data_IF_321061814205
#
_entry.id   IF_321061814205
#
_cell.length_a   1.000
_cell.length_b   1.000
_cell.length_c   1.000
_cell.angle_alpha   90.00
_cell.angle_beta   90.00
_cell.angle_gamma   90.00
#
_symmetry.space_group_name_H-M   'P 1'
#
loop_
_entity.id
_entity.type
_entity.pdbx_description
1 polymer ?
#
# COMPACT_ATOMS: atom_id res chain seq x y z
N UNK A 1 15.56 -21.52 -0.34
CA UNK A 1 14.67 -20.40 -0.38
C UNK A 1 14.73 -20.19 -1.73
N UNK A 2 13.68 -19.68 -2.80
CA UNK A 2 13.89 -19.16 -3.84
C UNK A 2 14.40 -17.98 -3.72
N UNK A 3 15.47 -17.01 -4.81
CA UNK A 3 15.42 -15.71 -5.31
C UNK A 3 14.41 -14.83 -5.51
N UNK A 4 14.79 -13.89 -4.39
CA UNK A 4 13.90 -12.68 -4.15
C UNK A 4 13.46 -11.55 -5.47
N UNK A 5 14.88 -11.64 -6.05
CA UNK A 5 15.02 -10.49 -6.91
C UNK A 5 13.85 -10.40 -8.26
N UNK A 6 13.53 -11.74 -8.68
CA UNK A 6 12.36 -12.01 -9.78
C UNK A 6 11.14 -11.07 -9.01
N UNK A 7 10.77 -11.43 -7.84
CA UNK A 7 9.97 -10.99 -7.22
C UNK A 7 9.41 -9.53 -6.70
N UNK A 8 11.08 -8.55 -7.13
CA UNK A 8 10.88 -7.39 -6.60
C UNK A 8 10.97 -6.44 -7.58
N UNK A 9 11.27 -7.39 -9.03
CA UNK A 9 11.23 -7.16 -9.68
C UNK A 9 9.85 -7.18 -10.87
N UNK A 10 9.05 -7.77 -10.38
CA UNK A 10 7.87 -7.98 -10.71
C UNK A 10 7.05 -7.04 -9.37
N UNK A 11 7.25 -6.33 -8.46
CA UNK A 11 6.60 -5.32 -7.67
C UNK A 11 6.84 -4.03 -7.77
N UNK A 12 7.98 -4.17 -8.26
CA UNK A 12 8.57 -2.24 -9.28
C UNK A 12 7.79 -2.33 -10.59
N UNK A 13 7.41 -3.46 -11.62
CA UNK A 13 6.58 -3.37 -12.98
C UNK A 13 4.72 -2.58 -12.45
N UNK A 14 4.42 -4.02 -11.40
CA UNK A 14 3.19 -3.67 -10.78
C UNK A 14 3.17 -2.57 -10.67
N UNK A 15 4.01 -1.65 -10.00
CA UNK A 15 3.82 -0.22 -9.17
C UNK A 15 4.04 0.48 -10.41
N UNK A 16 4.42 0.51 -11.65
CA UNK A 16 4.40 1.16 -12.54
C UNK A 16 3.59 1.31 -13.32
N UNK A 17 2.46 0.41 -13.04
CA UNK A 17 1.41 -0.17 -14.03
C UNK A 17 0.35 0.60 -12.90
N UNK A 18 0.33 0.54 -11.65
CA UNK A 18 -0.34 1.27 -11.12
C UNK A 18 -0.64 2.80 -11.11
N UNK A 19 0.78 3.31 -11.45
CA UNK A 19 0.79 4.80 -10.98
C UNK A 19 0.93 5.22 -12.31
N UNK A 20 0.86 4.53 -13.69
CA UNK A 20 0.18 5.26 -14.64
C UNK A 20 -1.43 4.79 -15.13
N UNK A 21 -2.15 3.89 -14.39
CA UNK A 21 -3.42 4.12 -14.09
C UNK A 21 -4.49 4.67 -13.36
N UNK A 22 -3.09 5.77 -12.72
CA UNK A 22 -3.90 6.40 -11.71
C UNK A 22 -3.22 8.19 -12.08
N UNK A 23 -2.33 8.21 -13.20
CA UNK A 23 -1.97 9.33 -13.38
C UNK A 23 -2.29 10.19 -14.24
N UNK A 24 -3.63 10.27 -15.02
CA UNK A 24 -4.62 11.28 -15.66
C UNK A 24 -5.61 11.52 -14.84
N UNK A 25 -5.85 10.85 -13.30
CA UNK A 25 -6.98 10.90 -12.80
C UNK A 25 -7.61 12.30 -12.33
N UNK A 26 -8.48 13.23 -12.57
CA UNK A 26 -9.03 13.78 -11.76
C UNK A 26 -9.33 13.80 -10.10
N UNK A 27 -9.56 15.26 -9.41
CA UNK A 27 -10.02 14.84 -7.89
C UNK A 27 -11.26 14.40 -7.67
N UNK A 28 -12.45 14.36 -8.88
CA UNK A 28 -13.83 13.73 -9.15
C UNK A 28 -14.06 11.94 -9.37
N UNK A 29 -12.57 11.84 -10.43
CA UNK A 29 -12.09 10.24 -10.17
C UNK A 29 -11.29 9.58 -9.50
N UNK A 30 -10.74 10.47 -8.41
CA UNK A 30 -10.25 10.06 -7.05
C UNK A 30 -11.68 9.46 -6.45
N UNK A 31 -12.35 10.17 -6.39
CA UNK A 31 -13.41 10.03 -5.05
C UNK A 31 -14.80 8.41 -5.76
N UNK A 32 -14.37 7.93 -6.78
CA UNK A 32 -15.15 6.98 -7.03
C UNK A 32 -15.22 6.01 -6.42
N UNK A 33 -16.27 5.68 -6.41
CA UNK A 33 -16.10 4.17 -5.10
C UNK A 33 -16.08 2.95 -5.94
N UNK A 34 -15.20 2.38 -5.32
CA UNK A 34 -14.62 0.88 -5.36
C UNK A 34 -16.06 0.07 -4.98
N UNK A 35 -15.91 -1.47 -5.43
CA UNK A 35 -16.80 -2.40 -5.23
C UNK A 35 -16.60 -2.82 -3.40
N UNK A 36 -15.27 -2.28 -2.90
CA UNK A 36 -14.98 -1.92 -1.21
C UNK A 36 -16.18 -1.28 -0.57
N UNK A 37 -17.22 -1.49 0.31
CA UNK A 37 -18.04 -0.49 1.11
C UNK A 37 -17.29 0.52 1.46
N UNK A 38 -17.84 1.76 1.11
CA UNK A 38 -17.57 2.73 1.81
C UNK A 38 -15.98 3.32 1.13
N UNK A 39 -15.41 2.59 0.75
CA UNK A 39 -14.20 2.96 -0.50
C UNK A 39 -13.90 3.49 -1.66
N UNK A 40 -13.35 4.98 -1.73
CA UNK A 40 -13.13 5.06 -3.22
C UNK A 40 -11.52 4.95 -3.74
N UNK A 41 -11.57 5.37 -4.96
CA UNK A 41 -10.25 4.98 -5.68
C UNK A 41 -9.15 5.51 -4.73
N UNK A 42 -9.23 6.55 -4.19
CA UNK A 42 -8.13 7.33 -3.12
C UNK A 42 -8.07 6.16 -2.02
N UNK A 43 -9.18 5.69 -1.49
CA UNK A 43 -9.15 4.84 -0.34
C UNK A 43 -8.24 3.58 -0.07
N UNK A 44 -8.38 2.79 -1.97
CA UNK A 44 -7.24 1.85 -2.25
C UNK A 44 -6.08 2.07 -2.05
N UNK A 45 -5.56 3.26 -3.15
CA UNK A 45 -4.22 3.22 -3.23
C UNK A 45 -3.70 3.79 -2.17
N UNK A 46 -4.18 4.67 -1.19
CA UNK A 46 -3.55 5.17 0.18
C UNK A 46 -3.71 3.75 1.07
N UNK A 47 -4.32 2.78 0.97
CA UNK A 47 -4.30 1.27 1.95
C UNK A 47 -2.78 0.85 1.82
N UNK A 48 -2.76 0.97 0.24
CA UNK A 48 -1.70 0.37 -0.89
C UNK A 48 0.16 1.14 -0.35
N UNK A 49 -0.47 2.34 -0.22
CA UNK A 49 0.48 2.81 0.21
C UNK A 49 0.75 3.32 1.33
N UNK A 50 0.29 2.79 2.50
CA UNK A 50 0.20 2.54 4.41
C UNK A 50 0.74 1.29 4.13
N UNK A 51 0.36 -0.06 3.65
CA UNK A 51 0.76 -1.29 4.13
C UNK A 51 2.20 -1.16 3.85
N UNK A 52 2.76 -0.61 2.12
CA UNK A 52 4.25 -0.79 1.82
C UNK A 52 5.24 -0.31 2.75
N UNK A 53 4.52 1.29 3.67
CA UNK A 53 5.41 1.72 4.12
C UNK A 53 5.39 0.79 5.78
N UNK A 54 4.63 0.48 6.19
CA UNK A 54 4.46 -0.81 7.76
C UNK A 54 5.62 -2.00 7.27
N UNK A 55 5.17 -2.50 6.14
CA UNK A 55 6.13 -3.65 5.35
C UNK A 55 7.88 -3.41 5.21
N UNK A 56 7.93 -1.94 4.84
CA UNK A 56 9.76 -1.78 4.81
C UNK A 56 9.46 -1.27 6.42
N UNK A 57 8.88 -0.50 7.32
CA UNK A 57 9.07 -0.47 8.71
C UNK A 57 9.76 -1.60 9.52
N UNK A 58 8.74 -3.09 9.01
CA UNK A 58 9.10 -3.85 9.66
C UNK A 58 10.59 -4.92 9.70
N UNK A 59 10.80 -4.52 8.14
CA UNK A 59 12.23 -4.82 8.33
C UNK A 59 13.43 -4.34 8.32
N UNK A 60 13.16 -2.71 7.97
CA UNK A 60 13.78 -1.68 8.36
C UNK A 60 14.30 -0.75 9.82
N UNK A 61 13.35 -1.08 10.62
CA UNK A 61 13.29 -0.53 11.52
C UNK A 61 12.34 -1.45 13.02
N UNK A 62 12.61 -1.89 13.03
CA UNK A 62 11.94 -3.28 13.78
C UNK A 62 11.49 -2.71 15.27
N UNK A 63 12.17 -1.69 15.82
CA UNK A 63 11.31 -0.92 17.34
C UNK A 63 10.18 -0.09 17.00
N UNK A 64 10.21 0.71 15.83
CA UNK A 64 8.77 1.45 15.21
C UNK A 64 8.06 0.34 14.89
N UNK A 65 8.27 -0.49 14.18
CA UNK A 65 7.09 -1.66 13.89
C UNK A 65 6.56 -2.12 14.89
N UNK A 66 7.57 -2.72 15.96
CA UNK A 66 6.74 -2.80 17.52
C UNK A 66 6.04 -1.95 17.93
N UNK A 67 6.11 -0.75 17.81
CA UNK A 67 4.87 0.43 18.36
C UNK A 67 3.74 0.35 17.35
N UNK A 68 4.19 0.51 16.12
CA UNK A 68 2.63 0.43 15.51
C UNK A 68 1.96 -0.89 15.41
N UNK A 69 2.63 -2.50 15.74
CA UNK A 69 1.91 -3.09 16.49
C UNK A 69 0.94 -3.44 17.88
N UNK A 70 1.34 -2.46 18.58
CA UNK A 70 0.72 -2.21 19.69
C UNK A 70 0.05 -1.20 19.69
N UNK A 71 -0.07 0.17 18.74
CA UNK A 71 -0.88 0.84 18.58
C UNK A 71 -2.62 -0.09 18.15
N UNK A 72 -2.16 -0.28 16.83
CA UNK A 72 -3.31 -1.13 16.27
C UNK A 72 -3.78 -2.18 16.88
N UNK A 73 -3.07 -3.60 18.34
CA UNK A 73 -3.27 -3.95 18.81
C UNK A 73 -4.81 -3.31 20.04
N UNK A 74 -4.39 -2.41 20.12
CA UNK A 74 -5.04 -0.86 20.95
C UNK A 74 -6.57 -1.04 20.83
N UNK A 75 -6.78 -1.36 19.63
CA UNK A 75 -7.73 -0.58 18.82
C UNK A 75 -8.66 -2.16 17.98
N UNK A 76 -8.56 -3.36 17.93
CA UNK A 76 -9.02 -4.09 17.48
C UNK A 76 -10.29 -3.72 16.28
#
# INVERSE_FOLDING_TARGET
>A
MSDPLPVLDDLVAESDELDALVAGLSDAEWKVATPAEGWTVAHQVAHLAWTDRVALTAVTDPEAFAAHVAEASARP
#
